data_IF_213372877390
#
_entry.id   IF_213372877390
#
_cell.length_a   1.000
_cell.length_b   1.000
_cell.length_c   1.000
_cell.angle_alpha   90.00
_cell.angle_beta   90.00
_cell.angle_gamma   90.00
#
_symmetry.space_group_name_H-M   'P 1'
#
loop_
_entity.id
_entity.type
_entity.pdbx_description
1 polymer ?
#
# COMPACT_ATOMS: atom_id res chain seq x y z
N UNK A 1 34.31 -16.15 26.30
CA UNK A 1 33.14 -15.17 26.94
C UNK A 1 32.01 -15.86 27.08
N UNK A 2 31.26 -16.13 28.45
CA UNK A 2 30.17 -17.24 28.70
C UNK A 2 28.96 -16.18 28.50
N UNK A 3 28.04 -16.31 28.13
CA UNK A 3 26.79 -16.10 27.97
C UNK A 3 26.00 -15.21 29.60
N UNK A 4 25.60 -13.83 29.06
CA UNK A 4 25.29 -13.64 30.63
C UNK A 4 23.36 -13.57 30.12
N UNK A 5 22.86 -14.17 31.06
CA UNK A 5 21.21 -14.83 30.70
C UNK A 5 20.55 -13.07 31.18
N UNK A 6 19.89 -12.77 30.64
CA UNK A 6 19.05 -11.24 30.59
C UNK A 6 18.75 -11.34 31.92
N UNK A 7 18.22 -10.31 33.03
CA UNK A 7 18.12 -10.00 34.11
C UNK A 7 16.38 -10.23 33.82
N UNK A 8 15.61 -10.22 33.18
CA UNK A 8 14.72 -10.57 33.05
C UNK A 8 14.00 -12.00 33.24
N UNK A 9 15.12 -12.79 33.18
CA UNK A 9 14.32 -14.42 32.63
C UNK A 9 15.07 -14.88 34.23
N UNK A 10 15.01 -14.26 35.33
CA UNK A 10 15.74 -14.82 36.76
C UNK A 10 13.99 -14.31 37.52
N UNK A 11 13.84 -15.70 37.60
CA UNK A 11 12.42 -15.60 38.84
C UNK A 11 12.93 -14.70 40.56
N UNK A 12 12.02 -14.10 41.07
CA UNK A 12 12.11 -13.29 42.40
C UNK A 12 12.90 -14.20 43.57
N UNK A 13 13.41 -15.54 43.51
CA UNK A 13 14.37 -16.45 44.02
C UNK A 13 15.55 -17.18 43.27
N UNK A 14 16.07 -16.11 42.01
CA UNK A 14 17.37 -16.34 41.88
C UNK A 14 17.76 -17.65 40.67
N UNK A 15 16.36 -18.26 40.12
CA UNK A 15 16.53 -19.47 39.41
C UNK A 15 15.77 -19.07 38.28
N UNK A 16 16.69 -19.88 36.94
CA UNK A 16 15.86 -19.65 35.57
C UNK A 16 14.31 -20.05 36.00
N UNK A 17 13.03 -19.24 35.30
CA UNK A 17 11.50 -19.55 35.23
C UNK A 17 11.51 -20.92 33.89
N UNK A 18 10.82 -21.89 34.78
CA UNK A 18 10.78 -23.09 33.93
C UNK A 18 9.67 -22.61 32.79
N UNK A 19 9.90 -23.21 31.48
CA UNK A 19 8.87 -23.53 30.71
C UNK A 19 7.41 -23.48 30.61
N UNK A 20 7.50 -24.19 31.77
CA UNK A 20 5.74 -24.56 32.15
C UNK A 20 5.20 -23.34 32.79
N UNK A 21 5.63 -22.55 33.58
CA UNK A 21 5.12 -21.01 34.03
C UNK A 21 5.59 -19.84 33.43
N UNK A 22 6.23 -20.55 32.14
CA UNK A 22 5.66 -19.22 30.64
C UNK A 22 4.44 -19.08 30.23
N UNK A 23 3.91 -20.36 30.43
CA UNK A 23 2.47 -20.32 29.91
C UNK A 23 1.10 -20.54 30.93
N UNK A 24 2.17 -19.62 31.89
CA UNK A 24 0.40 -19.60 32.75
C UNK A 24 0.62 -17.56 33.11
N UNK A 25 1.36 -17.15 32.30
CA UNK A 25 1.67 -15.86 32.53
C UNK A 25 0.95 -14.87 31.13
N UNK A 26 0.96 -15.95 29.99
CA UNK A 26 0.17 -15.31 28.68
C UNK A 26 -1.72 -16.08 28.68
N UNK A 27 -2.54 -15.29 29.26
CA UNK A 27 -3.56 -15.59 29.44
C UNK A 27 -4.19 -14.50 28.31
N UNK A 28 -4.65 -15.24 26.97
CA UNK A 28 -4.68 -14.15 25.75
C UNK A 28 -6.41 -14.41 25.99
N UNK A 29 -6.93 -13.60 27.13
CA UNK A 29 -8.20 -12.99 26.90
C UNK A 29 -8.03 -12.01 26.06
N UNK A 30 -8.74 -12.12 24.73
CA UNK A 30 -9.09 -10.85 24.08
C UNK A 30 -9.61 -10.02 24.84
N UNK A 31 -9.21 -8.72 24.87
CA UNK A 31 -9.85 -7.78 26.16
C UNK A 31 -10.61 -6.58 25.32
N UNK A 32 -11.17 -7.16 24.27
CA UNK A 32 -11.72 -5.78 23.33
C UNK A 32 -13.66 -6.41 22.74
N UNK A 33 -14.24 -5.83 23.33
CA UNK A 33 -15.73 -5.38 23.21
C UNK A 33 -16.45 -6.05 24.03
N UNK A 34 -16.95 -5.53 25.05
CA UNK A 34 -17.77 -5.78 26.06
C UNK A 34 -19.08 -5.02 25.32
N UNK A 35 -20.09 -6.26 25.00
CA UNK A 35 -21.57 -5.76 24.33
C UNK A 35 -21.78 -4.54 24.54
N UNK A 36 -21.33 -3.81 25.40
CA UNK A 36 -22.17 -1.86 25.66
C UNK A 36 -20.78 -1.67 25.33
N UNK A 37 -19.73 -1.48 24.29
CA UNK A 37 -18.77 -1.01 23.69
C UNK A 37 -19.39 -0.73 22.07
N UNK A 38 -19.67 -1.97 21.97
CA UNK A 38 -20.19 -2.09 20.48
C UNK A 38 -21.31 -0.92 20.29
N UNK A 39 -22.47 -0.66 21.29
CA UNK A 39 -23.58 -0.18 21.58
C UNK A 39 -23.26 1.40 21.26
N UNK A 40 -21.87 2.06 22.07
CA UNK A 40 -21.40 3.50 21.72
C UNK A 40 -20.81 3.80 20.74
N UNK A 41 -20.53 3.26 19.60
CA UNK A 41 -20.20 2.67 18.24
C UNK A 41 -21.31 3.28 17.66
N UNK A 42 -22.60 2.61 17.42
CA UNK A 42 -23.31 2.15 16.97
C UNK A 42 -24.31 3.89 17.12
N UNK A 43 -24.04 4.57 18.21
CA UNK A 43 -24.97 5.68 18.29
C UNK A 43 -24.55 7.06 17.80
N UNK A 44 -23.02 6.81 17.45
CA UNK A 44 -22.53 8.63 16.68
C UNK A 44 -22.29 8.54 15.24
N UNK A 45 -22.77 7.29 14.67
CA UNK A 45 -22.98 7.72 12.73
C UNK A 45 -24.24 8.39 12.32
N UNK A 46 -24.89 8.99 13.03
CA UNK A 46 -26.14 9.86 12.77
C UNK A 46 -25.55 11.16 13.06
N UNK A 47 -24.46 11.85 11.93
CA UNK A 47 -24.03 13.51 12.16
C UNK A 47 -23.28 13.85 11.06
N UNK A 48 -23.40 13.87 9.88
CA UNK A 48 -23.01 14.30 8.75
C UNK A 48 -23.84 14.47 7.54
N UNK A 49 -24.76 15.19 7.28
CA UNK A 49 -25.05 14.97 5.59
C UNK A 49 -25.72 16.36 5.57
N UNK A 50 -24.18 17.46 4.91
CA UNK A 50 -24.72 18.80 4.50
C UNK A 50 -24.44 18.64 2.97
N UNK A 51 -25.52 18.54 2.17
CA UNK A 51 -25.48 18.82 0.92
C UNK A 51 -24.97 20.03 0.57
N UNK A 52 -24.55 20.10 -0.60
CA UNK A 52 -24.37 22.12 -1.05
C UNK A 52 -25.11 21.74 -2.35
N UNK A 53 -25.86 22.42 -2.56
CA UNK A 53 -26.57 22.35 -3.99
C UNK A 53 -26.51 24.26 -4.42
N UNK A 54 -26.06 24.04 -5.44
CA UNK A 54 -25.73 25.53 -6.55
C UNK A 54 -26.94 25.19 -7.56
N UNK A 55 -28.03 25.80 -7.17
CA UNK A 55 -29.15 25.96 -8.88
C UNK A 55 -29.15 27.19 -9.07
N UNK A 56 -28.71 26.97 -10.65
CA UNK A 56 -29.32 27.58 -11.70
C UNK A 56 -29.57 29.35 -11.37
N UNK A 57 -28.70 30.13 -12.27
CA UNK A 57 -29.31 31.46 -12.45
C UNK A 57 -29.26 31.39 -13.98
N UNK A 58 -30.11 31.65 -14.93
CA UNK A 58 -30.86 32.24 -16.62
C UNK A 58 -30.93 33.71 -16.22
N UNK A 59 -30.46 34.52 -16.75
CA UNK A 59 -30.85 34.37 -18.85
C UNK A 59 -30.57 36.18 -18.97
N UNK A 60 -30.40 36.20 -19.73
CA UNK A 60 -30.71 37.68 -21.12
C UNK A 60 -29.57 38.29 -21.48
N UNK A 61 -29.93 38.01 -23.17
CA UNK A 61 -29.81 39.01 -24.33
C UNK A 61 -28.14 39.82 -24.88
N UNK A 62 -27.96 39.52 -25.98
CA UNK A 62 -27.62 39.87 -26.86
C UNK A 62 -27.45 41.68 -27.34
N UNK A 63 -26.43 42.18 -27.69
CA UNK A 63 -26.15 42.40 -29.18
C UNK A 63 -25.11 43.36 -28.63
N UNK A 64 -23.94 43.77 -30.13
CA UNK A 64 -23.12 44.77 -30.54
C UNK A 64 -21.82 44.11 -30.28
N UNK A 65 -20.61 43.30 -31.10
CA UNK A 65 -19.48 44.19 -31.38
C UNK A 65 -18.88 43.58 -32.52
N UNK A 66 -19.33 43.08 -33.00
CA UNK A 66 -18.62 41.95 -34.65
C UNK A 66 -18.02 42.85 -35.97
N UNK A 67 -17.10 43.40 -35.29
CA UNK A 67 -16.31 44.04 -36.88
C UNK A 67 -14.69 44.11 -35.70
N UNK A 68 -13.44 43.49 -35.69
CA UNK A 68 -12.90 44.24 -35.20
C UNK A 68 -11.86 42.84 -35.00
N UNK A 69 -12.39 41.60 -34.43
CA UNK A 69 -11.58 40.25 -34.16
C UNK A 69 -10.89 39.73 -35.07
N UNK A 70 -11.78 39.74 -36.29
CA UNK A 70 -10.93 39.26 -38.13
C UNK A 70 -9.66 39.11 -37.47
N UNK A 71 -9.00 40.27 -37.61
CA UNK A 71 -7.18 40.00 -37.59
C UNK A 71 -6.57 39.55 -36.43
N UNK A 72 -6.61 39.98 -35.41
CA UNK A 72 -5.89 39.36 -34.35
C UNK A 72 -6.22 37.62 -34.34
N UNK A 73 -7.53 37.34 -34.19
CA UNK A 73 -7.68 35.73 -34.71
C UNK A 73 -6.64 34.90 -35.34
N UNK A 74 -6.31 35.70 -36.38
CA UNK A 74 -5.30 35.09 -37.74
C UNK A 74 -4.09 35.06 -37.25
N UNK A 75 -3.28 36.41 -36.78
CA UNK A 75 -2.37 35.98 -36.04
C UNK A 75 -1.75 35.43 -34.85
N UNK A 76 -3.30 34.88 -34.01
CA UNK A 76 -3.28 34.01 -33.38
C UNK A 76 -3.04 32.69 -33.78
N UNK A 77 -3.71 32.47 -34.75
CA UNK A 77 -3.21 31.18 -35.54
C UNK A 77 -2.07 30.70 -35.88
N UNK A 78 -1.75 32.11 -36.79
CA UNK A 78 -0.14 31.73 -36.84
C UNK A 78 1.01 31.29 -35.99
N UNK A 79 1.05 32.11 -35.04
CA UNK A 79 1.40 31.62 -33.48
C UNK A 79 1.03 30.49 -33.01
N UNK A 80 -0.41 30.09 -32.91
CA UNK A 80 -0.38 28.86 -32.82
C UNK A 80 0.03 27.58 -33.49
N UNK A 81 0.67 27.69 -35.01
CA UNK A 81 1.24 26.83 -35.22
C UNK A 81 2.79 26.66 -35.14
N UNK A 82 3.09 27.22 -33.89
CA UNK A 82 4.21 26.46 -33.43
C UNK A 82 4.07 25.47 -32.47
N UNK A 83 4.53 24.44 -32.96
CA UNK A 83 4.49 22.49 -33.06
C UNK A 83 2.98 22.33 -32.16
N UNK A 84 2.43 22.00 -32.51
CA UNK A 84 0.89 21.07 -31.56
C UNK A 84 2.42 19.79 -31.60
N UNK A 85 2.97 19.84 -30.58
CA UNK A 85 3.76 18.67 -30.00
C UNK A 85 2.66 17.25 -30.44
N UNK A 86 2.63 16.87 -31.33
CA UNK A 86 1.78 15.30 -31.42
C UNK A 86 1.98 14.77 -29.65
N UNK A 87 0.46 14.89 -29.35
CA UNK A 87 0.66 14.32 -28.14
C UNK A 87 0.77 12.86 -27.09
N UNK A 88 2.32 13.03 -27.09
CA UNK A 88 3.20 11.47 -27.05
C UNK A 88 2.47 10.80 -25.46
N UNK A 89 1.91 9.72 -26.71
CA UNK A 89 1.12 8.98 -25.48
C UNK A 89 1.76 8.40 -24.46
N UNK A 90 1.01 7.82 -23.47
CA UNK A 90 2.11 7.97 -22.37
C UNK A 90 1.06 6.77 -21.55
N UNK A 91 1.86 5.53 -21.12
CA UNK A 91 1.05 4.25 -20.41
C UNK A 91 0.67 4.30 -19.04
N UNK A 92 0.99 6.05 -18.13
CA UNK A 92 1.14 6.32 -17.15
C UNK A 92 0.18 7.40 -16.84
N UNK A 93 -0.54 7.62 -15.67
CA UNK A 93 -1.27 8.91 -15.25
C UNK A 93 -0.37 8.74 -13.74
N UNK A 94 -0.18 10.58 -13.31
CA UNK A 94 0.54 10.66 -11.96
C UNK A 94 -0.67 11.83 -11.58
N UNK A 95 -0.17 11.42 -10.38
CA UNK A 95 -1.29 12.32 -9.46
C UNK A 95 -0.05 13.02 -7.88
N UNK A 96 0.18 13.78 -7.57
CA UNK A 96 0.43 14.31 -6.19
C UNK A 96 -0.01 13.85 -4.74
N UNK A 97 0.29 13.09 -4.56
CA UNK A 97 -0.52 13.00 -3.21
C UNK A 97 0.19 13.34 -1.74
N UNK A 98 1.57 14.11 -1.65
CA UNK A 98 2.52 15.20 -0.68
C UNK A 98 3.27 16.03 -0.99
N UNK A 99 3.66 16.92 -0.18
CA UNK A 99 4.81 17.46 -0.39
C UNK A 99 5.79 17.01 -1.39
N UNK A 100 6.16 15.04 -1.09
CA UNK A 100 7.43 14.98 -2.04
C UNK A 100 7.02 13.62 -2.49
N UNK A 101 6.09 13.24 -2.48
CA UNK A 101 5.58 11.51 -3.15
C UNK A 101 4.01 12.10 -4.08
N UNK A 102 4.24 11.00 -5.22
CA UNK A 102 3.94 10.91 -6.54
C UNK A 102 2.71 10.54 -6.25
N UNK A 103 2.02 9.25 -6.59
CA UNK A 103 1.19 8.67 -7.06
C UNK A 103 1.10 8.14 -8.57
N UNK A 104 1.65 7.32 -9.38
CA UNK A 104 1.82 6.93 -10.52
C UNK A 104 1.01 5.52 -11.20
N UNK A 105 -0.42 5.31 -11.88
CA UNK A 105 -1.28 4.21 -12.03
C UNK A 105 -0.34 3.90 -13.79
N UNK A 106 -0.18 3.01 -13.67
CA UNK A 106 0.18 2.02 -14.97
C UNK A 106 -1.37 1.80 -15.58
N UNK A 107 -1.15 2.42 -17.01
CA UNK A 107 -2.40 1.55 -18.05
C UNK A 107 -1.71 0.29 -18.86
N UNK A 108 -1.68 -0.54 -17.72
CA UNK A 108 -1.15 -1.69 -18.37
C UNK A 108 -2.17 -2.99 -19.03
N UNK A 109 -1.76 -3.93 -19.63
CA UNK A 109 -2.74 -4.88 -20.74
C UNK A 109 -3.65 -6.30 -20.08
N UNK A 110 -3.26 -6.14 -18.52
CA UNK A 110 -3.93 -7.15 -18.15
C UNK A 110 -5.05 -6.30 -16.80
N UNK A 111 -5.15 -5.08 -16.78
CA UNK A 111 -6.32 -4.22 -15.85
C UNK A 111 -6.29 -4.45 -15.05
N UNK A 112 -5.09 -4.61 -14.12
CA UNK A 112 -4.93 -4.22 -12.68
C UNK A 112 -4.16 -3.30 -12.14
N UNK A 113 -4.31 -2.14 -13.49
CA UNK A 113 -4.18 -1.02 -12.92
C UNK A 113 -3.27 -0.56 -11.87
N UNK A 114 -1.92 -1.23 -11.66
CA UNK A 114 -0.86 -1.22 -10.25
C UNK A 114 -0.99 0.36 -10.62
N UNK A 115 -0.54 0.58 -8.89
CA UNK A 115 -0.47 1.75 -8.65
C UNK A 115 1.50 2.32 -7.94
N UNK A 116 1.86 3.09 -8.75
CA UNK A 116 3.36 2.81 -8.40
C UNK A 116 3.53 4.12 -6.92
N UNK A 117 4.06 3.99 -5.89
CA UNK A 117 4.86 5.09 -5.60
C UNK A 117 5.78 5.50 -5.57
N UNK A 118 5.86 7.05 -5.45
CA UNK A 118 7.35 7.81 -6.34
C UNK A 118 7.26 8.97 -5.05
N UNK A 119 8.60 9.08 -3.96
CA UNK A 119 9.02 10.03 -3.27
C UNK A 119 10.82 10.25 -3.94
N UNK A 120 10.53 11.32 -3.67
CA UNK A 120 11.57 12.74 -3.31
C UNK A 120 12.09 12.37 -2.31
N UNK A 121 13.40 12.10 -1.98
CA UNK A 121 14.31 12.49 -0.86
C UNK A 121 15.70 13.40 -0.69
N UNK A 122 15.12 14.71 -0.38
CA UNK A 122 15.65 15.50 -0.73
C UNK A 122 16.86 15.85 0.29
N UNK A 123 17.07 15.18 1.42
CA UNK A 123 17.97 15.24 1.91
C UNK A 123 19.28 14.14 1.76
N UNK A 124 19.02 13.36 0.01
CA UNK A 124 19.90 12.48 -0.18
C UNK A 124 19.96 12.40 -1.87
N UNK A 125 20.81 11.85 -2.51
CA UNK A 125 20.68 12.26 -3.99
C UNK A 125 19.85 10.53 -4.41
N UNK A 126 18.24 10.90 -4.16
CA UNK A 126 17.62 9.48 -4.30
C UNK A 126 16.23 9.64 -4.31
N UNK A 127 15.85 9.05 -5.07
CA UNK A 127 14.40 8.79 -5.13
C UNK A 127 14.19 7.78 -5.12
N UNK A 128 13.14 7.32 -4.12
CA UNK A 128 12.48 6.10 -3.73
C UNK A 128 11.04 5.50 -4.50
N UNK A 129 10.77 4.29 -5.39
CA UNK A 129 9.87 3.58 -5.40
C UNK A 129 9.58 2.55 -4.72
N UNK A 130 7.92 2.52 -4.73
CA UNK A 130 7.35 1.70 -3.86
C UNK A 130 7.04 0.67 -5.54
N UNK A 131 7.38 -0.45 -5.65
CA UNK A 131 7.02 -1.36 -6.63
C UNK A 131 7.40 -0.75 -8.10
N UNK A 132 7.19 -1.24 -9.05
CA UNK A 132 7.78 -0.67 -10.42
C UNK A 132 6.68 -1.15 -11.80
N UNK A 133 5.17 -2.03 -11.28
CA UNK A 133 4.17 -2.15 -12.40
C UNK A 133 4.35 -3.43 -12.79
N UNK A 134 4.11 -3.59 -14.03
CA UNK A 134 3.99 -4.63 -14.71
C UNK A 134 4.90 -4.47 -15.87
N UNK A 135 4.86 -3.54 -16.39
CA UNK A 135 6.03 -3.07 -17.53
C UNK A 135 5.51 -3.93 -19.06
N UNK A 136 3.78 -3.60 -18.95
CA UNK A 136 3.28 -4.80 -19.67
C UNK A 136 2.06 -3.43 -20.43
N UNK A 137 2.64 -2.69 -21.38
CA UNK A 137 1.75 -1.64 -21.63
C UNK A 137 0.53 -2.46 -22.95
N UNK A 138 -0.40 -1.43 -22.66
CA UNK A 138 -1.95 -2.11 -23.37
C UNK A 138 -1.43 -2.41 -24.55
N UNK A 139 -2.57 -2.84 -25.89
CA UNK A 139 -1.66 -2.77 -27.33
C UNK A 139 -1.91 -1.83 -27.76
N UNK A 140 -2.99 -0.94 -27.69
CA UNK A 140 -3.07 0.73 -28.11
C UNK A 140 -1.78 1.08 -27.85
N UNK A 141 -1.23 1.37 -26.71
CA UNK A 141 -0.04 2.55 -26.35
C UNK A 141 0.99 1.72 -26.81
N UNK A 142 1.21 0.43 -27.30
CA UNK A 142 2.72 -0.11 -27.99
C UNK A 142 2.59 0.06 -28.82
N UNK A 143 1.18 0.41 -29.75
CA UNK A 143 1.22 0.95 -31.44
C UNK A 143 1.46 2.51 -31.75
N UNK A 144 1.75 3.41 -30.42
CA UNK A 144 1.60 4.60 -30.72
C UNK A 144 2.78 5.26 -30.50
N UNK A 145 3.54 5.34 -32.13
CA UNK A 145 4.78 5.87 -32.19
C UNK A 145 5.12 7.15 -31.06
N UNK A 146 6.50 6.44 -29.60
CA UNK A 146 6.71 7.64 -29.08
C UNK A 146 6.16 7.69 -27.70
N UNK A 147 5.39 6.56 -27.55
CA UNK A 147 5.04 6.39 -26.40
C UNK A 147 5.73 6.62 -25.25
N UNK A 148 5.68 6.69 -24.12
CA UNK A 148 6.36 6.23 -22.98
C UNK A 148 5.77 4.89 -22.38
N UNK A 149 6.40 3.98 -22.81
CA UNK A 149 5.79 2.39 -22.45
C UNK A 149 6.39 2.07 -21.17
N UNK A 150 7.79 2.56 -20.49
CA UNK A 150 8.38 2.19 -19.99
C UNK A 150 8.46 3.52 -18.58
N UNK A 151 8.23 2.83 -17.09
CA UNK A 151 8.16 3.55 -16.18
C UNK A 151 9.67 4.50 -15.85
N UNK A 152 11.01 3.93 -15.92
CA UNK A 152 12.48 4.54 -16.07
C UNK A 152 12.44 5.57 -17.08
N UNK A 153 11.84 5.67 -18.08
CA UNK A 153 11.88 6.53 -19.22
C UNK A 153 10.45 7.76 -19.04
N UNK A 154 9.78 7.67 -18.50
CA UNK A 154 8.31 8.42 -17.94
C UNK A 154 8.73 8.95 -17.08
N UNK A 155 10.01 8.65 -16.04
CA UNK A 155 10.50 9.18 -14.54
C UNK A 155 11.77 10.06 -14.94
N UNK A 156 12.20 9.32 -16.42
CA UNK A 156 13.31 10.73 -16.77
C UNK A 156 13.12 12.05 -17.92
N UNK A 157 11.94 11.50 -18.56
CA UNK A 157 11.57 11.98 -19.56
C UNK A 157 10.14 13.23 -19.67
N UNK A 158 9.64 12.94 -19.18
CA UNK A 158 8.07 13.24 -19.25
C UNK A 158 7.57 14.50 -18.15
N UNK A 159 7.73 15.18 -18.82
CA UNK A 159 7.09 16.67 -17.99
C UNK A 159 5.91 15.86 -16.91
N UNK A 160 5.68 16.18 -15.87
CA UNK A 160 4.73 16.19 -14.95
C UNK A 160 4.41 17.47 -14.36
N UNK A 161 2.40 17.32 -14.76
CA UNK A 161 2.43 18.70 -14.53
C UNK A 161 2.24 19.16 -13.03
N UNK A 162 2.46 18.11 -12.55
CA UNK A 162 2.41 18.43 -10.70
C UNK A 162 3.50 18.70 -10.39
N UNK A 163 4.88 18.83 -10.87
CA UNK A 163 6.07 18.60 -10.75
C UNK A 163 6.51 19.72 -11.44
N UNK A 164 6.16 21.09 -11.76
CA UNK A 164 6.36 22.26 -12.34
C UNK A 164 6.63 21.56 -13.72
N UNK A 165 5.91 21.00 -14.46
CA UNK A 165 5.87 20.51 -15.91
C UNK A 165 7.39 19.91 -15.77
N UNK A 166 8.45 19.40 -15.07
CA UNK A 166 9.45 18.96 -14.92
C UNK A 166 9.42 17.01 -14.50
N UNK A 167 9.91 16.41 -15.32
CA UNK A 167 10.07 15.36 -14.94
C UNK A 167 10.41 14.59 -13.44
N UNK A 168 10.66 13.57 -12.70
CA UNK A 168 10.77 13.19 -11.40
C UNK A 168 12.07 13.04 -11.19
N UNK A 169 13.18 12.41 -12.64
CA UNK A 169 14.39 12.37 -12.60
C UNK A 169 14.48 12.62 -13.52
N UNK A 170 15.02 13.91 -13.74
CA UNK A 170 15.44 14.50 -15.28
C UNK A 170 16.78 13.58 -15.47
N UNK A 171 16.92 12.89 -16.55
CA UNK A 171 18.09 12.33 -17.26
C UNK A 171 18.48 11.36 -15.75
N UNK A 172 17.77 10.86 -15.68
CA UNK A 172 18.40 9.64 -14.06
C UNK A 172 19.62 10.33 -12.96
N UNK A 173 19.50 11.55 -12.68
CA UNK A 173 20.59 12.43 -12.12
C UNK A 173 20.15 11.44 -10.02
N UNK A 174 19.30 10.99 -10.22
CA UNK A 174 18.87 10.61 -8.37
C UNK A 174 19.26 8.79 -8.47
N UNK A 175 19.84 8.54 -7.62
CA UNK A 175 19.91 6.75 -7.88
C UNK A 175 18.53 6.13 -7.44
N UNK A 176 18.05 5.36 -8.20
CA UNK A 176 16.71 4.41 -7.69
C UNK A 176 16.85 3.83 -6.66
N UNK A 177 16.11 3.75 -5.58
CA UNK A 177 16.57 2.77 -4.21
C UNK A 177 14.42 2.16 -4.51
N UNK A 178 14.66 1.10 -4.83
CA UNK A 178 13.44 0.35 -5.30
C UNK A 178 12.89 -0.13 -3.57
N UNK A 179 11.51 -0.34 -3.06
CA UNK A 179 10.88 -1.00 -2.21
C UNK A 179 9.63 -2.22 -3.09
N UNK A 180 9.87 -2.78 -2.76
CA UNK A 180 9.23 -3.89 -3.28
C UNK A 180 8.37 -4.35 -1.90
N UNK A 181 6.98 -4.26 -2.30
CA UNK A 181 6.31 -4.54 -1.12
C UNK A 181 5.24 -6.36 -1.23
N UNK A 182 6.14 -6.83 -2.60
CA UNK A 182 5.88 -8.76 -2.40
C UNK A 182 6.26 -8.70 -4.07
N UNK A 183 6.36 -10.03 -4.21
CA UNK A 183 6.72 -10.36 -5.85
C UNK A 183 5.81 -10.70 -7.36
N UNK A 184 5.11 -10.00 -6.69
CA UNK A 184 3.88 -10.52 -7.50
C UNK A 184 4.21 -9.63 -8.81
N UNK A 185 3.75 -9.93 -10.08
CA UNK A 185 4.55 -9.52 -11.46
C UNK A 185 4.08 -8.05 -11.86
N UNK A 186 3.12 -7.28 -11.24
CA UNK A 186 2.50 -6.03 -11.24
C UNK A 186 3.41 -5.52 -10.88
N UNK A 187 3.89 -5.66 -9.57
CA UNK A 187 5.12 -4.90 -8.90
C UNK A 187 6.53 -4.92 -8.99
N UNK A 188 6.82 -5.91 -9.71
CA UNK A 188 8.19 -6.55 -10.15
C UNK A 188 8.48 -6.57 -11.18
N UNK A 189 7.79 -6.23 -12.88
CA UNK A 189 7.65 -6.35 -14.38
C UNK A 189 8.69 -5.29 -14.58
N UNK A 190 8.50 -4.07 -13.90
CA UNK A 190 9.04 -2.83 -13.98
C UNK A 190 10.79 -2.81 -13.78
N UNK A 191 11.18 -3.72 -13.14
CA UNK A 191 12.80 -3.74 -12.53
C UNK A 191 13.58 -3.62 -13.39
N UNK A 192 13.61 -5.01 -14.47
CA UNK A 192 14.93 -4.87 -15.30
C UNK A 192 15.14 -3.64 -15.87
N UNK A 193 14.44 -2.34 -15.94
CA UNK A 193 15.07 -0.70 -16.99
C UNK A 193 15.59 -0.18 -15.80
N UNK A 194 15.70 -0.30 -14.55
CA UNK A 194 16.35 0.60 -13.33
C UNK A 194 17.97 -0.34 -13.48
N UNK A 195 18.35 -1.48 -13.74
CA UNK A 195 19.66 -2.10 -13.07
C UNK A 195 20.14 -1.49 -14.09
N UNK A 196 19.98 -0.88 -15.40
CA UNK A 196 21.11 0.02 -16.09
C UNK A 196 21.85 0.82 -15.24
N UNK A 197 23.32 0.60 -14.99
CA UNK A 197 23.93 1.33 -14.46
C UNK A 197 25.06 1.11 -13.20
N UNK A 198 24.04 -0.31 -12.40
CA UNK A 198 24.12 -0.79 -11.29
C UNK A 198 24.36 -0.21 -10.32
N UNK A 199 23.97 0.88 -9.86
CA UNK A 199 23.55 1.73 -8.72
C UNK A 199 22.22 1.51 -7.55
N UNK A 200 20.92 0.19 -8.58
CA UNK A 200 20.25 0.80 -7.81
C UNK A 200 20.23 -0.09 -6.85
N UNK A 201 19.35 0.32 -5.44
CA UNK A 201 19.37 -0.78 -4.71
C UNK A 201 17.94 -1.53 -4.51
N UNK A 202 17.81 -2.56 -4.57
CA UNK A 202 15.95 -2.66 -4.06
C UNK A 202 16.32 -3.65 -2.42
N UNK A 203 14.81 -3.17 -2.07
CA UNK A 203 14.76 -3.39 -0.58
C UNK A 203 13.44 -5.00 -0.73
N UNK A 204 13.35 -5.66 -0.06
CA UNK A 204 12.04 -6.66 0.22
C UNK A 204 12.14 -6.84 1.40
N UNK A 205 11.11 -7.96 1.82
CA UNK A 205 10.47 -8.47 2.98
C UNK A 205 12.09 -10.08 3.51
N UNK A 206 12.90 -9.25 4.18
CA UNK A 206 13.29 -10.57 5.10
C UNK A 206 12.92 -11.94 5.45
N UNK A 207 11.04 -11.53 5.74
CA UNK A 207 10.01 -12.59 6.05
C UNK A 207 9.94 -13.33 5.28
N UNK A 208 9.97 -12.88 3.95
CA UNK A 208 9.48 -14.08 3.21
C UNK A 208 10.68 -14.15 1.81
N UNK A 209 12.27 -13.84 2.16
CA UNK A 209 13.13 -14.34 1.26
C UNK A 209 13.38 -15.87 0.76
N UNK A 210 12.78 -16.94 1.98
CA UNK A 210 13.09 -17.88 1.65
C UNK A 210 11.86 -18.45 0.55
N UNK A 211 10.62 -17.58 0.69
CA UNK A 211 9.33 -17.65 -0.63
C UNK A 211 10.01 -16.99 -2.00
N UNK A 212 10.41 -15.90 -1.79
CA UNK A 212 11.31 -15.33 -3.31
C UNK A 212 12.16 -16.41 -3.34
N UNK A 213 13.46 -16.96 -3.25
CA UNK A 213 14.53 -17.20 -3.56
C UNK A 213 14.07 -18.72 -4.28
N UNK A 214 12.93 -19.50 -3.41
CA UNK A 214 12.99 -21.19 -3.99
C UNK A 214 12.10 -21.34 -4.96
N UNK A 215 11.33 -20.73 -5.71
CA UNK A 215 10.32 -20.84 -6.53
C UNK A 215 10.06 -19.66 -7.09
N UNK A 216 10.97 -18.42 -7.51
CA UNK A 216 10.70 -16.88 -7.54
C UNK A 216 9.78 -17.23 -9.01
N UNK A 217 9.56 -18.28 -10.08
CA UNK A 217 9.08 -18.32 -11.09
C UNK A 217 7.41 -18.53 -10.85
N UNK A 218 7.46 -19.18 -10.25
CA UNK A 218 5.60 -19.56 -9.71
C UNK A 218 5.34 -18.52 -8.64
N UNK A 219 5.66 -18.02 -7.70
CA UNK A 219 5.40 -16.92 -6.59
C UNK A 219 5.32 -15.78 -6.90
N UNK A 220 5.95 -14.90 -8.22
CA UNK A 220 5.81 -13.92 -8.89
C UNK A 220 4.41 -13.62 -9.57
N UNK A 221 3.63 -14.79 -10.00
CA UNK A 221 2.57 -15.41 -10.90
C UNK A 221 2.82 -14.20 -12.29
N UNK A 222 4.30 -15.15 -12.68
CA UNK A 222 4.64 -13.97 -13.87
C UNK A 222 3.59 -14.58 -15.23
N UNK A 223 2.89 -14.10 -15.66
CA UNK A 223 1.88 -14.14 -16.95
C UNK A 223 3.03 -14.38 -18.11
N UNK A 224 3.38 -15.88 -18.29
CA UNK A 224 3.94 -16.26 -19.50
C UNK A 224 4.14 -15.45 -21.03
N UNK A 225 3.19 -15.07 -20.93
CA UNK A 225 3.00 -13.71 -21.93
C UNK A 225 3.43 -12.44 -22.10
N UNK A 226 4.12 -12.15 -21.29
CA UNK A 226 4.98 -10.79 -20.55
C UNK A 226 7.08 -10.80 -20.96
N UNK A 227 6.63 -11.70 -21.75
CA UNK A 227 8.04 -12.30 -22.05
C UNK A 227 9.02 -12.76 -20.79
N UNK A 228 10.30 -12.62 -20.81
CA UNK A 228 11.38 -13.22 -19.99
C UNK A 228 10.71 -12.79 -18.48
N UNK A 229 10.85 -13.62 -17.09
CA UNK A 229 10.85 -13.22 -15.82
C UNK A 229 11.98 -12.31 -15.32
N UNK A 230 11.56 -11.41 -15.13
CA UNK A 230 12.47 -10.35 -14.28
C UNK A 230 13.73 -10.68 -14.10
N UNK A 231 14.59 -10.84 -14.15
CA UNK A 231 16.29 -10.98 -13.49
C UNK A 231 16.87 -9.89 -12.55
N UNK A 232 16.82 -9.88 -11.43
CA UNK A 232 17.01 -8.83 -10.44
C UNK A 232 17.75 -9.45 -8.79
N UNK A 233 18.50 -8.85 -8.38
CA UNK A 233 18.65 -9.09 -6.83
C UNK A 233 18.38 -8.38 -5.91
N UNK A 234 17.94 -9.09 -4.66
CA UNK A 234 17.50 -8.54 -3.56
C UNK A 234 19.00 -7.74 -3.15
N UNK A 235 19.17 -6.02 -3.18
CA UNK A 235 20.02 -5.48 -2.61
C UNK A 235 20.30 -5.53 -0.35
N UNK A 236 18.61 -5.83 -0.40
CA UNK A 236 18.62 -5.16 0.88
C UNK A 236 17.52 -6.18 1.63
N UNK A 237 17.36 -7.36 2.99
CA UNK A 237 16.91 -7.99 3.14
C UNK A 237 16.45 -7.13 4.22
N UNK A 238 15.11 -6.03 4.31
CA UNK A 238 14.79 -5.72 5.88
C UNK A 238 14.45 -6.20 6.97
N UNK A 239 14.41 -6.37 8.24
CA UNK A 239 13.41 -6.54 9.09
C UNK A 239 12.19 -5.61 9.75
N UNK A 240 11.23 -6.59 9.96
CA UNK A 240 10.20 -5.44 10.95
C UNK A 240 10.55 -4.44 11.85
N UNK A 241 10.38 -3.41 11.54
CA UNK A 241 10.49 -2.16 12.29
C UNK A 241 11.88 -1.64 12.23
N UNK A 242 12.69 -1.92 11.29
CA UNK A 242 14.17 -1.71 10.59
C UNK A 242 13.66 -0.24 10.05
N UNK A 243 14.45 0.42 10.81
CA UNK A 243 14.23 2.26 10.08
C UNK A 243 15.79 2.34 9.28
N UNK A 244 15.34 2.76 7.81
CA UNK A 244 15.83 3.09 6.54
C UNK A 244 16.87 4.41 6.87
N UNK A 245 18.32 3.51 6.42
CA UNK A 245 19.44 4.93 6.24
C UNK A 245 19.76 4.60 4.84
N UNK A 246 20.57 5.98 4.11
CA UNK A 246 21.64 5.93 3.21
C UNK A 246 22.90 6.09 3.40
N UNK A 247 23.51 5.38 2.88
CA UNK A 247 23.43 3.81 2.03
C UNK A 247 22.75 2.88 2.82
N UNK A 248 22.33 1.91 2.33
CA UNK A 248 21.52 0.73 2.52
C UNK A 248 22.18 -0.16 3.29
N UNK A 249 23.23 -0.37 2.43
CA UNK A 249 24.42 -1.14 2.64
C UNK A 249 25.70 -0.55 3.91
N UNK A 250 26.33 -1.03 5.51
CA UNK A 250 27.20 -0.84 6.01
C UNK A 250 28.44 -1.24 5.53
N UNK A 251 28.52 -1.30 3.39
CA UNK A 251 29.87 -1.86 3.50
C UNK A 251 31.02 -0.32 3.97
N UNK A 252 31.57 -0.59 5.01
CA UNK A 252 32.79 -0.19 5.09
C UNK A 252 34.16 0.19 4.65
N UNK A 253 34.48 0.57 3.54
CA UNK A 253 35.68 0.22 3.87
C UNK A 253 36.72 0.50 4.85
N UNK A 254 37.36 -0.59 4.74
CA UNK A 254 38.72 -0.47 6.03
C UNK A 254 40.01 -0.09 5.75
N UNK A 255 40.98 1.17 5.61
CA UNK A 255 41.84 1.16 5.67
C UNK A 255 43.11 -0.27 6.15
N UNK A 256 44.54 -0.29 5.48
CA UNK A 256 45.24 -1.18 5.44
C UNK A 256 45.62 -1.50 6.95
N UNK A 257 44.81 -1.12 8.02
CA UNK A 257 45.19 -1.24 9.21
C UNK A 257 43.55 -1.49 10.12
N UNK A 258 42.87 -2.44 9.21
CA UNK A 258 41.11 -2.15 9.44
C UNK A 258 40.72 -1.53 10.27
N UNK A 259 40.82 0.24 10.26
CA UNK A 259 40.22 0.91 10.60
C UNK A 259 38.67 1.63 9.72
N UNK A 260 37.65 2.10 9.98
CA UNK A 260 36.95 2.03 8.67
C UNK A 260 37.68 3.18 8.34
N UNK A 261 37.47 3.94 7.05
CA UNK A 261 37.77 4.75 6.40
C UNK A 261 36.26 5.63 6.34
N UNK A 262 37.19 6.59 7.28
CA UNK A 262 35.26 7.62 7.51
C UNK A 262 34.54 7.87 6.17
N UNK A 263 33.29 7.06 6.54
CA UNK A 263 32.24 7.20 5.93
C UNK A 263 31.13 8.33 6.78
N UNK A 264 30.82 9.30 6.21
CA UNK A 264 30.18 10.15 7.06
C UNK A 264 29.26 8.85 7.62
N UNK A 265 28.50 9.46 8.44
CA UNK A 265 27.15 8.35 9.18
C UNK A 265 25.76 7.89 8.41
N UNK A 266 25.26 7.10 8.34
CA UNK A 266 24.00 7.03 7.04
C UNK A 266 23.17 7.94 8.03
N UNK A 267 22.42 8.64 6.73
CA UNK A 267 21.71 9.66 6.53
C UNK A 267 20.29 8.80 7.10
N UNK A 268 19.17 9.05 8.07
CA UNK A 268 18.23 8.44 8.62
C UNK A 268 17.04 9.29 7.10
N UNK A 269 16.63 7.91 6.28
CA UNK A 269 15.38 8.24 5.48
C UNK A 269 14.00 8.57 6.05
N UNK A 270 14.02 8.44 7.58
CA UNK A 270 12.80 8.58 8.00
C UNK A 270 11.38 7.83 7.58
N UNK A 271 11.87 6.50 7.16
CA UNK A 271 10.95 5.44 6.66
C UNK A 271 11.28 4.17 7.61
N UNK A 272 10.23 3.48 8.00
CA UNK A 272 10.12 2.38 8.84
C UNK A 272 9.49 1.22 8.08
N UNK A 273 10.00 0.32 7.86
CA UNK A 273 9.62 -1.45 7.43
C UNK A 273 8.71 -1.96 8.43
N UNK A 274 7.34 -2.51 7.59
CA UNK A 274 6.71 -3.29 8.46
C UNK A 274 6.10 -4.46 7.56
N UNK A 275 6.30 -5.85 8.47
CA UNK A 275 6.16 -7.27 7.61
C UNK A 275 4.64 -7.48 7.72
N UNK A 276 4.10 -7.49 6.66
CA UNK A 276 2.93 -8.21 6.12
C UNK A 276 2.30 -8.97 5.70
N UNK A 277 3.14 -10.31 6.12
CA UNK A 277 2.25 -11.38 5.66
C UNK A 277 0.78 -11.88 5.58
N UNK A 278 0.54 -11.98 4.31
CA UNK A 278 -0.96 -12.38 4.07
C UNK A 278 -1.56 -12.73 3.06
N UNK A 279 -1.21 -11.83 2.43
CA UNK A 279 -1.91 -11.70 0.78
C UNK A 279 -0.80 -12.59 0.17
N UNK A 280 0.77 -11.98 0.40
CA UNK A 280 1.97 -12.84 0.27
C UNK A 280 2.84 -12.82 1.30
N UNK A 281 3.30 -14.42 1.33
CA UNK A 281 4.32 -14.90 2.62
C UNK A 281 5.49 -13.73 2.58
N UNK A 282 6.00 -12.69 1.68
CA UNK A 282 7.05 -11.31 1.54
C UNK A 282 6.09 -10.36 1.41
N UNK A 283 5.09 -10.35 1.88
CA UNK A 283 4.54 -8.81 1.99
C UNK A 283 5.10 -8.14 3.15
N UNK A 284 5.43 -6.40 2.59
CA UNK A 284 5.51 -5.48 3.83
C UNK A 284 4.75 -4.75 3.17
N UNK A 285 4.57 -3.58 4.51
CA UNK A 285 4.36 -2.02 4.14
C UNK A 285 5.24 -1.50 4.74
N UNK A 286 5.55 -0.14 4.54
CA UNK A 286 6.86 0.95 4.79
C UNK A 286 5.98 1.84 5.44
N UNK A 287 6.15 2.59 6.13
CA UNK A 287 5.53 4.35 6.84
C UNK A 287 7.33 5.27 6.76
N UNK A 288 6.33 6.09 6.19
CA UNK A 288 6.78 7.50 6.33
C UNK A 288 6.60 8.54 6.93
N UNK A 289 7.48 8.65 8.30
CA UNK A 289 7.48 9.69 9.56
C UNK A 289 6.97 10.96 8.92
N UNK A 290 7.95 11.40 7.95
CA UNK A 290 7.57 12.97 8.19
C UNK A 290 6.67 13.44 7.06
N UNK A 291 5.54 12.51 6.37
CA UNK A 291 4.67 12.66 5.60
C UNK A 291 3.50 11.92 6.38
N UNK A 292 3.75 11.45 7.20
CA UNK A 292 2.52 10.62 8.15
C UNK A 292 1.88 9.44 7.26
N UNK A 293 2.56 8.58 6.28
CA UNK A 293 1.95 7.75 4.62
C UNK A 293 2.34 6.79 5.14
N UNK A 294 1.33 5.66 5.37
CA UNK A 294 1.56 4.35 5.38
C UNK A 294 1.15 3.17 4.16
N UNK A 295 2.63 2.94 3.00
CA UNK A 295 1.65 1.94 2.16
C UNK A 295 2.20 0.61 2.72
N UNK A 296 1.06 -0.04 1.79
CA UNK A 296 0.72 -1.17 2.33
C UNK A 296 0.42 -2.68 0.91
N UNK A 297 0.77 -2.15 0.15
CA UNK A 297 1.08 -2.79 -0.95
C UNK A 297 -0.71 -3.36 -1.26
N UNK A 298 -0.86 -4.90 -1.82
CA UNK A 298 -1.78 -5.45 -1.96
C UNK A 298 -2.44 -5.96 -0.74
N UNK A 299 -2.43 -5.37 0.49
CA UNK A 299 -2.40 -5.83 1.51
C UNK A 299 -4.12 -5.90 1.90
N UNK A 300 -4.51 -4.67 1.64
CA UNK A 300 -6.30 -4.28 1.33
C UNK A 300 -5.89 -3.04 0.41
N UNK A 301 -7.73 -3.09 -0.21
CA UNK A 301 -8.07 -1.57 -0.62
C UNK A 301 -9.60 -1.70 -0.55
N UNK A 302 -10.12 -0.41 -1.48
CA UNK A 302 -11.71 -0.38 -1.43
C UNK A 302 -11.87 -1.01 -3.11
N UNK A 303 -12.53 -1.03 -3.56
CA UNK A 303 -13.36 -1.43 -4.58
C UNK A 303 -13.07 -0.61 -6.15
N UNK A 304 -12.93 0.98 -5.34
CA UNK A 304 -12.66 1.79 -6.55
C UNK A 304 -14.03 1.91 -7.36
N UNK A 305 -13.12 2.52 -8.73
CA UNK A 305 -14.04 2.70 -10.19
C UNK A 305 -14.57 1.66 -10.63
N UNK A 306 -13.09 0.48 -10.44
CA UNK A 306 -13.26 -0.64 -11.23
C UNK A 306 -13.78 -1.89 -10.56
N UNK A 307 -14.50 -1.81 -9.78
CA UNK A 307 -15.19 -2.64 -8.59
C UNK A 307 -13.69 -3.67 -8.10
N UNK A 308 -12.89 -3.54 -8.17
CA UNK A 308 -11.77 -4.46 -7.74
C UNK A 308 -11.51 -4.99 -6.29
N UNK A 309 -11.91 -6.46 -5.81
CA UNK A 309 -12.43 -7.33 -4.68
C UNK A 309 -10.31 -6.86 -4.47
N UNK A 310 -10.48 -6.85 -3.08
CA UNK A 310 -8.83 -7.71 -2.81
C UNK A 310 -8.70 -8.78 -2.61
N UNK A 311 -7.91 -9.13 -3.75
CA UNK A 311 -7.09 -10.62 -4.49
C UNK A 311 -6.81 -11.21 -3.20
N UNK A 312 -6.85 -12.36 -3.33
CA UNK A 312 -6.05 -13.58 -2.56
C UNK A 312 -5.08 -14.47 -3.19
N UNK A 313 -3.79 -14.99 -3.83
CA UNK A 313 -3.24 -15.80 -4.37
C UNK A 313 -3.43 -17.33 -3.85
N UNK A 314 -3.21 -17.98 -4.24
CA UNK A 314 -3.19 -19.65 -3.87
C UNK A 314 -2.07 -19.56 -2.42
N UNK A 315 -1.24 -18.79 -2.69
CA UNK A 315 0.13 -18.59 -1.67
C UNK A 315 -0.26 -18.08 -0.29
N UNK A 316 -1.65 -17.29 -0.57
CA UNK A 316 -1.83 -16.01 0.75
C UNK A 316 -2.37 -17.10 1.69
N UNK A 317 -2.31 -16.28 3.18
CA UNK A 317 -2.84 -16.84 4.21
C UNK A 317 -3.55 -15.70 5.42
N UNK A 318 -5.35 -16.03 5.11
CA UNK A 318 -5.96 -15.03 5.97
C UNK A 318 -5.86 -15.20 7.46
N UNK A 319 -5.46 -15.86 7.49
CA UNK A 319 -4.88 -16.19 9.00
C UNK A 319 -3.75 -14.86 9.86
N UNK A 320 -2.63 -15.13 8.77
CA UNK A 320 -1.62 -14.12 9.02
C UNK A 320 -1.96 -13.00 8.49
N UNK A 321 -2.74 -12.55 7.75
CA UNK A 321 -3.26 -11.52 7.28
C UNK A 321 -4.33 -10.75 8.46
N UNK A 322 -5.31 -11.18 8.93
CA UNK A 322 -5.63 -10.45 9.85
C UNK A 322 -4.98 -10.35 10.95
N UNK A 323 -3.29 -11.06 11.68
CA UNK A 323 -2.74 -10.80 12.01
C UNK A 323 -1.96 -9.14 12.05
N UNK A 324 -1.86 -9.23 10.86
CA UNK A 324 -0.99 -8.04 10.11
C UNK A 324 -1.82 -7.39 9.90
N UNK A 325 -3.17 -6.77 9.83
CA UNK A 325 -4.34 -6.15 9.72
C UNK A 325 -4.19 -5.16 11.37
N UNK A 326 -4.74 -6.21 11.81
CA UNK A 326 -4.58 -5.79 13.63
C UNK A 326 -3.05 -5.00 14.04
N UNK A 327 -1.75 -5.26 13.64
CA UNK A 327 -0.92 -4.84 13.79
C UNK A 327 -0.42 -3.41 12.89
N UNK A 328 -0.70 -3.04 11.86
CA UNK A 328 -0.85 -2.08 11.20
C UNK A 328 -2.06 -1.31 11.85
N UNK A 329 -3.33 -1.70 12.24
CA UNK A 329 -4.65 -0.91 13.18
C UNK A 329 -3.91 -0.17 14.63
N UNK A 330 -3.16 -0.90 15.23
CA UNK A 330 -2.43 -0.55 16.05
C UNK A 330 -1.02 0.14 15.88
N UNK A 331 -0.57 0.18 15.05
CA UNK A 331 0.51 0.90 14.56
C UNK A 331 0.30 2.50 14.08
N UNK A 332 -0.86 2.47 13.81
CA UNK A 332 -1.28 3.97 12.60
C UNK A 332 -2.24 4.02 14.09
N UNK A 333 -2.96 3.79 14.87
CA UNK A 333 -3.31 4.09 16.14
C UNK A 333 -2.25 5.05 17.26
N UNK A 334 -1.17 3.75 17.28
CA UNK A 334 -0.06 4.61 18.12
C UNK A 334 0.50 5.99 17.35
N UNK A 335 0.59 5.79 16.11
CA UNK A 335 1.44 7.52 15.26
C UNK A 335 0.61 8.54 15.48
N UNK A 336 -1.21 8.12 15.80
CA UNK A 336 -1.70 8.84 15.37
C UNK A 336 -2.14 9.63 16.69
N UNK A 337 -1.56 8.95 17.83
CA UNK A 337 -1.81 9.26 19.48
C UNK A 337 -0.13 10.35 20.07
N UNK A 338 1.04 9.71 18.75
CA UNK A 338 2.28 10.67 19.26
C UNK A 338 1.74 12.21 18.76
N UNK A 339 1.08 11.61 17.41
CA UNK A 339 1.30 13.41 16.37
C UNK A 339 0.28 13.56 17.47
N UNK A 340 -0.64 13.91 18.32
CA UNK A 340 -1.85 14.36 18.41
C UNK A 340 -1.22 14.66 19.53
N UNK A 341 -0.40 13.91 20.51
CA UNK A 341 0.34 14.52 21.93
C UNK A 341 1.32 15.82 21.80
N UNK A 342 1.86 15.65 20.46
CA UNK A 342 3.17 16.76 20.05
C UNK A 342 1.92 17.76 19.75
N UNK A 343 1.33 18.05 19.08
CA UNK A 343 0.58 19.15 18.78
C UNK A 343 -0.06 19.51 20.13
N UNK A 344 0.00 19.39 20.86
CA UNK A 344 -0.92 19.65 22.37
C UNK A 344 0.24 20.28 22.98
N UNK A 345 1.34 19.61 22.96
CA UNK A 345 2.67 20.24 23.50
C UNK A 345 2.65 21.78 23.02
N UNK A 346 2.72 21.49 21.45
CA UNK A 346 3.39 23.12 20.91
C UNK A 346 2.00 23.81 21.20
N UNK A 347 0.41 24.24 21.07
CA UNK A 347 -0.34 24.87 21.42
C UNK A 347 -0.25 25.17 22.62
N UNK A 348 0.11 24.45 23.79
CA UNK A 348 0.27 25.05 25.24
C UNK A 348 1.51 26.41 25.39
N UNK A 349 2.60 26.34 24.29
CA UNK A 349 3.67 26.75 24.38
C UNK A 349 3.18 28.17 23.54
N UNK A 350 2.67 28.12 22.51
CA UNK A 350 2.30 29.34 22.09
C UNK A 350 1.70 30.29 22.40
N UNK A 351 2.26 31.41 21.94
CA UNK A 351 1.37 32.64 22.05
C UNK A 351 0.60 33.18 21.01
N UNK A 352 0.08 32.30 19.88
CA UNK A 352 -0.91 32.60 19.15
C UNK A 352 -2.04 31.70 19.56
N UNK A 353 -2.97 32.18 19.14
CA UNK A 353 -4.67 31.84 19.51
C UNK A 353 -5.32 30.88 18.51
N UNK A 354 -3.91 29.92 18.05
CA UNK A 354 -3.98 29.12 16.95
C UNK A 354 -4.38 27.71 18.00
N UNK A 355 -5.60 26.81 16.93
CA UNK A 355 -5.18 25.50 17.42
C UNK A 355 -4.61 24.91 16.58
N UNK A 356 -3.24 24.06 16.64
CA UNK A 356 -2.37 22.85 15.87
C UNK A 356 -3.06 21.57 16.11
N UNK A 357 -3.86 21.33 14.74
CA UNK A 357 -4.15 20.17 14.30
C UNK A 357 -3.26 19.05 13.88
N UNK A 358 -2.87 17.90 14.63
CA UNK A 358 -2.21 17.02 14.17
C UNK A 358 -2.57 16.29 13.44
N UNK A 359 -1.98 15.87 12.04
CA UNK A 359 -1.56 15.23 11.22
C UNK A 359 -2.17 13.84 11.63
N UNK A 360 -2.82 13.09 10.44
CA UNK A 360 -3.07 11.77 10.91
C UNK A 360 -2.64 10.57 9.89
N UNK A 361 -2.27 9.69 9.91
CA UNK A 361 -2.17 8.59 9.39
C UNK A 361 -2.41 8.39 8.18
N UNK A 362 -1.82 8.69 7.00
CA UNK A 362 -2.50 7.90 5.90
C UNK A 362 -2.40 6.73 5.05
N UNK A 363 -3.33 6.24 4.40
CA UNK A 363 -3.10 4.63 3.94
C UNK A 363 -2.79 4.91 2.15
N UNK A 364 -2.16 4.01 1.46
CA UNK A 364 -2.07 4.06 0.23
C UNK A 364 -1.41 2.64 0.28
N UNK A 365 -1.93 2.46 -1.03
CA UNK A 365 -2.60 1.08 -1.27
C UNK A 365 -1.83 0.50 -2.72
N UNK A 366 -1.65 -0.78 -3.39
CA UNK A 366 -1.33 -0.82 -4.50
C UNK A 366 -2.40 -0.47 -5.91
N UNK A 367 -3.64 -1.25 -5.43
CA UNK A 367 -4.49 -0.56 -6.00
C UNK A 367 -5.63 0.21 -5.59
N UNK A 368 -6.51 1.14 -6.50
CA UNK A 368 -7.49 1.62 -6.07
C UNK A 368 -7.08 2.93 -5.27
N UNK A 369 -6.47 3.13 -4.42
CA UNK A 369 -6.90 3.41 -2.87
C UNK A 369 -5.60 4.39 -2.22
N UNK A 370 -5.61 5.58 -2.58
CA UNK A 370 -4.72 6.34 -2.35
C UNK A 370 -4.93 7.47 -1.15
N UNK A 371 -4.21 7.89 -0.23
CA UNK A 371 -3.82 8.39 0.45
C UNK A 371 -5.46 8.91 1.44
N UNK A 372 -6.24 7.77 1.79
CA UNK A 372 -7.51 7.96 2.85
C UNK A 372 -6.27 7.88 4.52
N UNK A 373 -7.85 8.54 5.39
CA UNK A 373 -7.68 8.28 6.99
C UNK A 373 -7.21 6.65 7.04
N UNK A 374 -6.38 6.29 7.43
CA UNK A 374 -5.41 5.13 7.85
C UNK A 374 -6.41 4.15 8.96
N UNK A 375 -7.13 4.84 10.06
CA UNK A 375 -7.49 4.57 11.31
C UNK A 375 -8.93 4.84 10.87
N UNK A 376 -9.45 4.76 9.94
CA UNK A 376 -10.72 4.73 9.24
C UNK A 376 -10.96 3.46 8.07
N UNK A 377 -9.97 3.18 7.68
CA UNK A 377 -10.06 2.36 6.44
C UNK A 377 -9.56 1.31 7.32
N UNK A 378 -9.04 1.12 8.23
CA UNK A 378 -8.87 -0.38 9.11
C UNK A 378 -9.61 -0.68 9.53
N UNK A 379 -10.08 0.55 10.10
CA UNK A 379 -11.49 -0.20 11.28
C UNK A 379 -12.63 -0.46 10.23
N UNK A 380 -12.99 0.19 9.10
CA UNK A 380 -13.73 -0.28 8.05
C UNK A 380 -13.35 -2.05 7.29
N UNK A 381 -12.24 -2.03 7.22
CA UNK A 381 -11.49 -3.40 7.09
C UNK A 381 -11.87 -4.56 8.01
N UNK A 382 -11.17 -3.96 9.45
CA UNK A 382 -11.83 -5.07 10.43
C UNK A 382 -13.75 -5.37 10.32
N UNK A 383 -14.34 -4.73 10.23
CA UNK A 383 -15.94 -4.58 10.18
C UNK A 383 -15.93 -5.52 9.38
N UNK A 384 -15.73 -5.47 7.90
CA UNK A 384 -15.81 -6.05 6.66
C UNK A 384 -15.36 -7.51 6.73
N UNK A 385 -14.32 -7.92 6.94
CA UNK A 385 -13.47 -9.07 7.16
C UNK A 385 -14.16 -10.07 8.39
N UNK A 386 -14.42 -9.28 9.85
CA UNK A 386 -15.53 -10.27 10.48
C UNK A 386 -16.52 -10.85 10.11
N UNK A 387 -17.31 -9.64 9.24
CA UNK A 387 -18.47 -10.29 8.51
C UNK A 387 -18.32 -11.23 7.93
N UNK A 388 -17.35 -11.42 7.15
CA UNK A 388 -17.02 -12.50 6.09
C UNK A 388 -16.79 -13.40 6.78
N UNK A 389 -15.77 -13.66 7.97
CA UNK A 389 -15.82 -14.81 8.46
C UNK A 389 -17.11 -15.38 9.28
N UNK A 390 -17.42 -14.34 9.64
CA UNK A 390 -18.50 -14.89 10.66
C UNK A 390 -19.71 -15.63 9.26
N UNK A 391 -20.23 -15.84 7.83
CA UNK A 391 -20.83 -16.17 6.88
C UNK A 391 -21.65 -14.87 6.64
N UNK A 392 -21.38 -13.77 7.03
CA UNK A 392 -22.75 -12.37 6.81
C UNK A 392 -22.95 -11.41 5.49
N UNK A 393 -22.03 -12.02 4.98
CA UNK A 393 -20.96 -11.46 3.47
C UNK A 393 -21.38 -12.80 2.66
N UNK A 394 -22.39 -12.81 1.47
CA UNK A 394 -22.55 -13.76 0.56
C UNK A 394 -21.47 -13.66 0.11
N UNK A 395 -21.53 -15.26 -0.62
CA UNK A 395 -20.57 -15.63 -1.95
C UNK A 395 -21.72 -14.92 -3.07
N UNK A 396 -21.23 -13.99 -4.06
CA UNK A 396 -21.59 -13.80 -5.24
C UNK A 396 -21.09 -14.03 -6.75
N UNK A 397 -20.29 -14.41 -6.36
CA UNK A 397 -19.49 -15.55 -7.57
C UNK A 397 -18.25 -16.29 -7.33
N UNK A 398 -18.51 -17.64 -8.35
CA UNK A 398 -17.42 -18.49 -7.83
C UNK A 398 -16.90 -18.76 -9.37
N UNK A 399 -15.74 -19.00 -9.31
CA UNK A 399 -14.57 -19.51 -10.43
C UNK A 399 -13.79 -20.73 -10.13
N UNK A 400 -13.23 -20.91 -11.04
CA UNK A 400 -11.58 -22.22 -10.86
C UNK A 400 -10.74 -21.38 -11.22
N UNK A 401 -9.72 -21.21 -10.44
CA UNK A 401 -8.54 -20.68 -10.79
C UNK A 401 -7.30 -21.37 -10.26
N UNK A 402 -6.12 -21.53 -11.01
CA UNK A 402 -4.94 -22.07 -10.37
C UNK A 402 -5.31 -23.95 -9.85
N UNK A 403 -6.76 -24.51 -10.43
CA UNK A 403 -6.75 -25.54 -9.87
C UNK A 403 -7.91 -25.46 -8.71
N UNK A 404 -8.21 -24.38 -8.04
CA UNK A 404 -8.66 -24.42 -6.88
C UNK A 404 -10.08 -23.33 -6.83
N UNK A 405 -11.41 -23.74 -6.40
CA UNK A 405 -12.09 -22.84 -6.17
C UNK A 405 -12.56 -21.39 -5.99
N UNK A 406 -11.94 -20.74 -6.04
CA UNK A 406 -12.33 -19.04 -5.90
C UNK A 406 -13.47 -18.95 -5.44
N UNK A 407 -13.63 -17.67 -4.63
CA UNK A 407 -15.21 -17.13 -3.99
C UNK A 407 -14.69 -15.62 -4.23
N UNK A 408 -16.05 -14.67 -4.93
CA UNK A 408 -15.60 -13.16 -4.34
C UNK A 408 -16.95 -12.98 -3.28
N UNK A 409 -16.97 -12.73 -1.72
CA UNK A 409 -17.39 -12.00 -0.94
C UNK A 409 -17.57 -10.70 -1.24
N UNK A 410 -19.12 -10.26 -1.44
CA UNK A 410 -19.14 -8.76 -1.99
C UNK A 410 -20.65 -9.05 -0.95
N UNK A 411 -20.80 -7.48 -0.45
CA UNK A 411 -21.93 -7.38 0.63
C UNK A 411 -22.66 -6.83 -1.08
N UNK A 412 -24.33 -6.72 -0.94
CA UNK A 412 -25.32 -6.06 -1.85
C UNK A 412 -26.13 -5.10 -1.22
N UNK A 413 -26.72 -3.92 -2.14
CA UNK A 413 -27.14 -3.04 -1.65
C UNK A 413 -26.73 -1.14 -1.18
N UNK A 414 -26.94 -0.78 -1.53
CA UNK A 414 -26.99 0.52 -1.19
C UNK A 414 -26.07 0.95 -0.15
N UNK A 415 -26.13 0.06 1.22
CA UNK A 415 -25.03 0.64 2.01
C UNK A 415 -24.01 -0.56 2.70
N UNK A 416 -23.93 -0.89 1.97
CA UNK A 416 -22.54 -1.94 1.70
C UNK A 416 -21.16 -1.06 1.39
N UNK A 417 -20.27 -1.91 2.20
CA UNK A 417 -18.81 -1.62 2.59
C UNK A 417 -18.48 -1.21 1.09
N UNK A 418 -17.55 -0.66 0.53
CA UNK A 418 -16.83 -0.12 -0.49
C UNK A 418 -15.38 -1.13 -0.54
N UNK A 419 -16.09 -2.78 -0.13
CA UNK A 419 -15.10 -3.29 -0.29
C UNK A 419 -15.63 -4.81 -0.58
N UNK A 420 -14.69 -5.47 -0.81
CA UNK A 420 -14.65 -7.09 -1.49
C UNK A 420 -13.56 -7.99 -1.32
N UNK A 421 -13.82 -8.98 -1.28
CA UNK A 421 -12.76 -10.20 -1.45
C UNK A 421 -12.75 -11.34 -2.49
N UNK A 422 -11.63 -11.67 -2.93
CA UNK A 422 -11.43 -12.68 -4.02
C UNK A 422 -10.43 -13.33 -3.16
N UNK A 423 -10.90 -14.79 -2.89
CA UNK A 423 -10.00 -15.84 -2.95
C UNK A 423 -10.21 -17.02 -2.67
N UNK A 424 -9.42 -18.55 -2.46
CA UNK A 424 -9.45 -19.50 -2.77
C UNK A 424 -10.30 -19.90 -1.35
N UNK A 425 -11.39 -20.56 -1.93
CA UNK A 425 -12.17 -21.36 -0.48
C UNK A 425 -11.49 -21.95 0.71
N UNK A 426 -10.61 -22.30 -0.08
CA UNK A 426 -10.10 -23.60 1.48
C UNK A 426 -9.50 -22.41 1.95
N UNK A 427 -8.91 -20.82 1.81
CA UNK A 427 -8.49 -20.29 2.67
C UNK A 427 -9.71 -19.65 3.49
N UNK A 428 -10.42 -19.27 3.24
CA UNK A 428 -11.23 -18.90 3.86
C UNK A 428 -12.19 -19.64 5.16
N UNK A 429 -12.29 -21.29 4.39
CA UNK A 429 -12.18 -22.25 5.61
C UNK A 429 -11.39 -22.46 6.69
N UNK A 430 -10.04 -22.43 6.54
CA UNK A 430 -9.24 -21.88 7.40
C UNK A 430 -9.17 -21.57 8.42
N UNK A 431 -9.49 -20.20 7.92
CA UNK A 431 -9.81 -19.14 8.35
C UNK A 431 -10.49 -19.25 9.47
N UNK A 432 -12.42 -19.56 8.91
CA UNK A 432 -13.31 -19.63 9.69
C UNK A 432 -13.17 -20.60 11.00
N UNK A 433 -12.27 -21.78 10.29
CA UNK A 433 -12.10 -22.66 11.55
C UNK A 433 -11.08 -22.40 12.71
N UNK A 434 -9.99 -21.68 12.13
CA UNK A 434 -9.05 -21.09 13.23
C UNK A 434 -9.87 -19.96 14.23
N UNK A 435 -10.46 -19.35 13.34
CA UNK A 435 -11.59 -18.52 14.15
C UNK A 435 -12.74 -18.80 15.41
N UNK A 436 -12.93 -19.81 14.65
CA UNK A 436 -14.15 -20.74 15.86
C UNK A 436 -15.17 -20.49 15.00
N UNK A 437 -15.25 -19.85 13.74
CA UNK A 437 -16.61 -19.34 12.76
C UNK A 437 -16.93 -20.84 11.59
N UNK A 438 -16.83 -21.67 11.90
CA UNK A 438 -16.91 -22.90 11.03
C UNK A 438 -18.23 -23.09 10.93
N UNK A 439 -18.45 -22.72 9.88
CA UNK A 439 -20.20 -22.93 8.79
C UNK A 439 -20.41 -24.36 8.89
N UNK A 440 -20.92 -24.62 9.83
CA UNK A 440 -22.06 -26.07 9.68
C UNK A 440 -22.42 -26.80 8.58
N UNK A 441 -21.69 -27.05 7.44
CA UNK A 441 -21.61 -27.54 6.14
C UNK A 441 -23.71 -27.52 6.03
N UNK A 442 -24.02 -25.86 5.55
CA UNK A 442 -25.35 -25.97 4.78
C UNK A 442 -26.08 -26.67 4.46
N UNK A 443 -25.40 -28.14 4.11
CA UNK A 443 -25.46 -29.38 3.54
C UNK A 443 -26.04 -30.17 4.56
N UNK A 444 -26.96 -29.63 5.43
CA UNK A 444 -27.85 -30.89 6.13
C UNK A 444 -29.12 -29.57 6.60
N UNK A 445 -29.86 -29.54 5.49
CA UNK A 445 -31.28 -29.24 5.56
C UNK A 445 -32.46 -30.60 5.62
N UNK A 446 -31.97 -31.15 6.73
CA UNK A 446 -32.91 -32.27 7.10
C UNK A 446 -32.41 -32.58 8.61
N UNK A 447 -33.39 -32.53 9.48
CA UNK A 447 -33.66 -33.30 10.70
C UNK A 447 -32.58 -32.49 12.13
N UNK A 448 -33.18 -32.18 12.81
CA UNK A 448 -33.69 -31.75 14.26
C UNK A 448 -33.46 -30.55 14.77
N UNK A 449 -33.81 -29.67 15.35
CA UNK A 449 -33.66 -29.32 16.78
C UNK A 449 -32.94 -30.23 17.76
N UNK A 450 -31.44 -29.82 18.14
CA UNK A 450 -30.98 -30.00 19.31
C UNK A 450 -30.48 -28.38 20.22
N UNK A 451 -31.50 -28.23 20.88
CA UNK A 451 -31.04 -27.53 22.08
C UNK A 451 -30.00 -27.78 23.14
N UNK A 452 -28.88 -27.18 23.20
CA UNK A 452 -28.13 -26.97 24.26
C UNK A 452 -27.68 -26.13 24.74
N UNK A 453 -28.53 -25.98 26.18
CA UNK A 453 -27.85 -24.80 27.01
C UNK A 453 -26.80 -25.18 28.04
N UNK A 454 -26.12 -24.27 27.64
CA UNK A 454 -24.93 -24.38 29.49
C UNK A 454 -24.89 -22.66 29.43
#
# INVERSE_FOLDING_TARGET
>A
MTPTIPPSWIGQNGKPVKPSELNAAIDFHCPFFSKDELRRYNSHADFYTSRNRYENYTSGDDTIASRGIGRLLDEYRHIARVRTVEAVGVSFTTKRISSTTWVIQEDDMYKEHPLIYVKLLPQVPVILLCDTGTDAPTKENRSIVGTSTHLRHYLEKVPIESNSNQPLNPNGKLTYFIIQTHCHYDHIGGIPQFLRGGTTQILASAAGRDFIEKDFSRHSLWPGDNGELPRYCVTKWAQTFERLSWPLSEKYEYDDDGHPVTQQPPTSLGITVLHTPGHTPDELAWYDHAEMFLYVGDSFYREGEEDMPIIFPPQGNLIEWVFSMQKLAVFVRGENARAAAEARLVSVDAEDDWEHVAPRVKVSCAHTTTAVDGAEILAELEAFSFKVFVGKVPVVERDKQFGEEIDLWKEEGEKRTPMSLLAPRRLMQDARKFFGHDVKDERRGDDGCRFWGW
#
